data_IF_040571721018
#
_entry.id   IF_040571721018
#
_cell.length_a   1.000
_cell.length_b   1.000
_cell.length_c   1.000
_cell.angle_alpha   90.00
_cell.angle_beta   90.00
_cell.angle_gamma   90.00
#
_symmetry.space_group_name_H-M   'P 1'
#
loop_
_entity.id
_entity.type
_entity.pdbx_description
1 polymer ?
#
# COMPACT_ATOMS: atom_id res chain seq x y z
N UNK A 1 -68.85 15.54 34.56
CA UNK A 1 -67.63 16.51 33.86
C UNK A 1 -65.73 15.77 34.54
N UNK A 2 -65.49 15.99 35.56
CA UNK A 2 -64.01 15.84 35.82
C UNK A 2 -63.61 14.28 35.90
N UNK A 3 -64.55 13.37 36.37
CA UNK A 3 -65.03 11.53 35.72
C UNK A 3 -64.63 11.48 34.42
N UNK A 4 -65.23 12.40 33.50
CA UNK A 4 -64.68 12.04 31.59
C UNK A 4 -63.60 12.53 31.52
N UNK A 5 -63.13 13.58 31.84
CA UNK A 5 -61.75 14.26 31.89
C UNK A 5 -60.86 13.01 32.00
N UNK A 6 -60.75 12.38 33.19
CA UNK A 6 -60.22 11.31 33.59
C UNK A 6 -59.96 10.28 32.62
N UNK A 7 -60.86 9.48 32.16
CA UNK A 7 -61.01 8.45 31.30
C UNK A 7 -60.65 9.07 29.80
N UNK A 8 -60.20 10.25 29.49
CA UNK A 8 -59.82 10.64 28.42
C UNK A 8 -58.35 11.04 28.32
N UNK A 9 -57.92 11.27 29.31
CA UNK A 9 -56.61 11.21 30.18
C UNK A 9 -55.67 9.81 30.01
N UNK A 10 -56.48 8.65 30.09
CA UNK A 10 -56.02 7.45 30.45
C UNK A 10 -56.13 7.16 28.68
N UNK A 11 -56.83 7.17 28.35
CA UNK A 11 -56.72 6.90 27.26
C UNK A 11 -55.82 7.18 26.25
N UNK A 12 -56.01 8.62 26.36
CA UNK A 12 -54.49 9.25 25.72
C UNK A 12 -52.83 8.82 25.90
N UNK A 13 -53.16 8.74 26.97
CA UNK A 13 -51.72 8.17 27.90
C UNK A 13 -51.46 6.80 26.92
N UNK A 14 -52.58 5.69 27.05
CA UNK A 14 -52.08 4.40 26.29
C UNK A 14 -52.34 4.80 25.03
N UNK A 15 -52.86 5.52 23.80
CA UNK A 15 -52.82 5.56 22.62
C UNK A 15 -51.37 6.58 22.41
N UNK A 16 -51.20 7.03 23.22
CA UNK A 16 -49.68 7.84 23.06
C UNK A 16 -48.76 6.75 23.57
N UNK A 17 -48.47 5.73 24.12
CA UNK A 17 -47.89 4.78 24.46
C UNK A 17 -47.61 3.61 23.60
N UNK A 18 -48.65 3.05 22.76
CA UNK A 18 -48.99 2.40 22.02
C UNK A 18 -48.43 3.07 20.46
N UNK A 19 -48.89 3.97 19.89
CA UNK A 19 -47.98 4.93 19.11
C UNK A 19 -46.16 4.78 19.15
N UNK A 20 -45.99 5.31 20.17
CA UNK A 20 -44.53 5.41 20.26
C UNK A 20 -44.27 3.70 20.13
N UNK A 21 -44.49 2.74 20.79
CA UNK A 21 -43.54 1.68 20.42
C UNK A 21 -43.76 1.57 19.21
N UNK A 22 -45.00 2.09 18.68
CA UNK A 22 -45.11 1.21 16.96
C UNK A 22 -44.30 2.01 16.32
N UNK A 23 -44.06 3.11 16.51
CA UNK A 23 -43.28 4.38 15.65
C UNK A 23 -41.65 4.21 16.20
N UNK A 24 -41.04 3.65 17.20
CA UNK A 24 -39.87 3.67 18.31
C UNK A 24 -39.11 2.27 17.92
N UNK A 25 -40.15 1.53 18.13
CA UNK A 25 -39.73 0.19 17.84
C UNK A 25 -38.55 -0.61 16.40
N UNK A 26 -39.02 -0.30 15.38
CA UNK A 26 -38.70 -0.61 14.66
C UNK A 26 -37.39 -0.42 14.37
N UNK A 27 -36.86 0.97 14.98
CA UNK A 27 -35.53 1.85 14.84
C UNK A 27 -34.50 1.25 15.66
N UNK A 28 -35.07 1.21 16.93
CA UNK A 28 -34.54 -0.13 17.73
C UNK A 28 -34.09 -1.27 17.91
N UNK A 29 -34.87 -1.87 16.80
CA UNK A 29 -34.55 -3.75 16.23
C UNK A 29 -33.63 -3.66 14.88
N UNK A 30 -32.70 -2.06 14.64
CA UNK A 30 -32.49 -1.86 13.18
C UNK A 30 -31.24 -2.65 13.36
N UNK A 31 -30.75 -3.73 12.63
CA UNK A 31 -29.38 -4.74 12.55
C UNK A 31 -28.55 -3.74 11.69
N UNK A 32 -27.77 -2.81 12.44
CA UNK A 32 -26.55 -2.27 12.46
C UNK A 32 -25.40 -2.79 11.31
N UNK A 33 -24.96 -4.23 11.54
CA UNK A 33 -24.48 -4.70 10.27
C UNK A 33 -24.64 -5.41 9.30
N UNK A 34 -26.11 -5.62 8.96
CA UNK A 34 -27.00 -5.41 7.79
C UNK A 34 -28.32 -4.72 7.41
N UNK A 35 -26.94 -2.87 7.42
CA UNK A 35 -28.33 -1.88 7.58
C UNK A 35 -29.38 -2.45 6.48
N UNK A 36 -29.29 -2.88 5.16
CA UNK A 36 -30.12 -3.29 4.05
C UNK A 36 -31.00 -4.39 4.18
N UNK A 37 -30.84 -4.78 4.74
CA UNK A 37 -31.65 -6.40 5.41
C UNK A 37 -33.27 -6.11 6.20
N UNK A 38 -32.78 -4.44 6.48
CA UNK A 38 -33.87 -3.85 7.83
C UNK A 38 -35.30 -3.75 6.76
N UNK A 39 -36.04 -4.40 8.01
CA UNK A 39 -37.73 -3.59 7.21
C UNK A 39 -37.83 -2.47 7.67
N UNK A 40 -38.01 -1.16 7.39
CA UNK A 40 -38.02 -0.01 8.21
C UNK A 40 -39.08 1.03 7.25
N UNK A 41 -38.84 2.13 7.88
CA UNK A 41 -39.38 3.61 7.01
C UNK A 41 -38.51 3.75 5.86
N UNK A 42 -39.27 3.98 4.87
CA UNK A 42 -38.52 4.68 3.34
C UNK A 42 -37.88 5.80 3.54
N UNK A 43 -38.07 6.71 4.75
CA UNK A 43 -37.02 7.83 5.14
C UNK A 43 -35.68 7.56 5.58
N UNK A 44 -35.40 6.09 6.14
CA UNK A 44 -34.12 6.06 6.74
C UNK A 44 -33.05 5.05 5.57
N UNK A 45 -33.92 5.15 4.81
CA UNK A 45 -33.03 4.27 3.42
C UNK A 45 -31.85 5.14 3.18
N UNK A 46 -31.54 6.17 2.87
CA UNK A 46 -30.90 7.24 2.28
C UNK A 46 -29.21 6.55 4.07
N UNK A 47 -29.79 6.87 4.63
CA UNK A 47 -29.18 6.80 6.37
C UNK A 47 -28.61 4.82 6.25
N UNK A 48 -29.37 3.88 5.96
CA UNK A 48 -29.15 2.48 5.90
C UNK A 48 -28.18 2.52 4.92
N UNK A 49 -28.16 3.14 3.60
CA UNK A 49 -27.60 2.74 2.41
C UNK A 49 -25.57 3.98 2.82
N UNK A 50 -25.93 4.51 3.57
CA UNK A 50 -24.46 5.15 3.80
C UNK A 50 -24.00 4.53 5.31
N UNK A 51 -24.79 4.05 5.82
CA UNK A 51 -24.10 3.12 6.88
C UNK A 51 -23.50 1.80 6.30
N UNK A 52 -24.42 1.09 5.35
CA UNK A 52 -23.65 0.04 4.99
C UNK A 52 -22.53 0.27 4.02
N UNK A 53 -22.46 1.18 3.38
CA UNK A 53 -21.06 1.72 2.63
C UNK A 53 -20.06 1.65 3.64
N UNK A 54 -20.27 2.55 4.73
CA UNK A 54 -19.44 2.52 5.97
C UNK A 54 -19.21 1.30 6.37
N UNK A 55 -20.02 0.30 6.41
CA UNK A 55 -19.45 -1.06 6.99
C UNK A 55 -18.74 -1.71 6.32
N UNK A 56 -18.67 -1.45 5.01
CA UNK A 56 -18.15 -2.34 3.73
C UNK A 56 -16.46 -1.57 3.43
N UNK A 57 -16.72 -0.18 3.76
CA UNK A 57 -15.31 0.35 3.92
C UNK A 57 -14.82 -0.55 4.97
N UNK A 58 -15.15 -0.21 6.42
CA UNK A 58 -14.44 -0.34 7.58
C UNK A 58 -14.27 -2.02 7.18
N UNK A 59 -14.51 -2.96 6.72
CA UNK A 59 -14.89 -4.28 6.31
C UNK A 59 -13.20 -4.28 5.60
N UNK A 60 -13.41 -4.11 4.55
CA UNK A 60 -12.27 -3.91 3.11
C UNK A 60 -11.01 -3.71 3.70
N UNK A 61 -10.86 -2.43 4.63
CA UNK A 61 -9.92 -1.88 5.49
C UNK A 61 -9.54 -3.18 6.44
N UNK A 62 -10.39 -3.58 7.05
CA UNK A 62 -10.23 -4.48 7.99
C UNK A 62 -9.48 -6.27 7.76
N UNK A 63 -9.98 -6.04 6.40
CA UNK A 63 -9.81 -7.60 5.60
C UNK A 63 -8.05 -7.09 4.90
N UNK A 64 -7.97 -6.02 4.40
CA UNK A 64 -6.69 -5.29 4.31
C UNK A 64 -4.80 -5.59 4.97
N UNK A 65 -5.80 -4.87 6.47
CA UNK A 65 -5.05 -5.12 7.84
C UNK A 65 -4.69 -6.53 8.04
N UNK A 66 -5.59 -7.45 7.82
CA UNK A 66 -5.27 -9.03 8.04
C UNK A 66 -4.95 -9.84 7.37
N UNK A 67 -4.70 -9.26 5.97
CA UNK A 67 -3.39 -10.00 4.73
C UNK A 67 -2.40 -9.68 4.61
N UNK A 68 -2.44 -7.96 4.88
CA UNK A 68 -0.99 -7.51 5.35
C UNK A 68 -0.14 -7.84 6.38
N UNK A 69 -0.93 -8.31 7.59
CA UNK A 69 -0.08 -9.05 8.67
C UNK A 69 0.34 -10.58 8.53
N UNK A 70 -0.71 -11.21 7.53
CA UNK A 70 -0.31 -12.34 7.34
C UNK A 70 0.73 -12.62 5.98
N UNK A 71 0.43 -11.52 4.94
CA UNK A 71 1.97 -11.49 4.39
C UNK A 71 3.07 -10.76 4.69
N UNK A 72 3.37 -10.26 5.33
CA UNK A 72 4.67 -9.82 6.52
C UNK A 72 5.17 -11.46 6.98
N UNK A 73 4.22 -11.56 7.99
CA UNK A 73 5.09 -12.79 8.36
C UNK A 73 5.19 -13.54 7.68
N UNK A 74 4.83 -14.07 6.23
CA UNK A 74 4.74 -14.74 5.76
C UNK A 74 6.41 -14.64 4.78
N UNK A 75 6.36 -13.35 4.64
CA UNK A 75 7.74 -12.79 3.76
C UNK A 75 8.87 -12.51 4.53
N UNK A 76 8.88 -12.54 6.14
CA UNK A 76 9.85 -11.89 6.98
C UNK A 76 10.10 -13.82 7.00
N UNK A 77 9.01 -14.73 7.46
CA UNK A 77 9.63 -16.50 7.79
C UNK A 77 10.50 -17.11 7.04
N UNK A 78 10.01 -17.13 5.56
CA UNK A 78 11.09 -17.50 4.70
C UNK A 78 12.43 -17.02 4.68
N UNK A 79 12.85 -16.03 4.49
CA UNK A 79 14.15 -15.75 4.44
C UNK A 79 14.97 -16.24 5.47
N UNK A 80 14.46 -16.10 7.39
CA UNK A 80 14.45 -16.31 8.23
C UNK A 80 14.80 -18.03 8.35
N UNK A 81 13.94 -18.78 7.62
CA UNK A 81 13.93 -20.12 7.90
C UNK A 81 15.69 -20.65 6.98
N UNK A 82 15.36 -19.94 5.92
CA UNK A 82 16.97 -19.89 5.05
C UNK A 82 18.36 -19.86 5.85
N UNK A 83 18.30 -18.61 6.12
CA UNK A 83 19.30 -18.33 6.97
C UNK A 83 19.80 -19.41 8.08
N UNK A 84 18.34 -19.53 8.96
CA UNK A 84 18.86 -20.23 9.83
C UNK A 84 18.77 -21.87 9.67
N UNK A 85 18.42 -22.57 8.51
CA UNK A 85 18.96 -23.61 8.00
C UNK A 85 20.38 -23.45 7.17
N UNK A 86 20.67 -22.72 6.67
CA UNK A 86 22.36 -22.60 6.06
C UNK A 86 23.23 -22.83 7.25
N UNK A 87 22.92 -21.49 8.59
CA UNK A 87 23.31 -21.61 9.74
C UNK A 87 23.80 -22.82 10.71
N UNK A 88 22.92 -23.27 10.89
CA UNK A 88 22.47 -24.82 11.11
C UNK A 88 23.72 -26.08 10.26
N UNK A 89 23.50 -25.93 9.42
CA UNK A 89 24.40 -27.09 8.53
C UNK A 89 25.92 -26.81 8.40
N UNK A 90 26.47 -25.40 8.61
CA UNK A 90 27.53 -25.25 9.14
C UNK A 90 28.08 -25.57 10.22
N UNK A 91 27.50 -24.71 11.43
CA UNK A 91 27.23 -25.40 12.52
C UNK A 91 27.86 -26.94 13.18
N UNK A 92 26.87 -27.68 12.46
CA UNK A 92 27.10 -28.83 12.26
C UNK A 92 28.32 -29.57 11.56
N UNK A 93 29.03 -28.74 10.93
CA UNK A 93 30.07 -29.27 10.02
C UNK A 93 29.70 -30.51 8.83
N UNK A 94 28.53 -29.93 8.09
CA UNK A 94 28.11 -30.40 6.98
C UNK A 94 28.23 -29.99 5.92
N UNK A 95 28.98 -29.11 6.05
CA UNK A 95 29.60 -28.40 4.96
C UNK A 95 31.04 -28.31 4.55
N UNK A 96 31.44 -28.47 3.24
CA UNK A 96 32.90 -28.77 2.84
C UNK A 96 33.62 -27.33 3.02
N UNK A 97 34.78 -27.29 3.24
CA UNK A 97 35.67 -26.12 3.36
C UNK A 97 35.73 -25.39 2.25
N UNK A 98 35.95 -26.02 1.09
CA UNK A 98 35.28 -25.21 -0.09
C UNK A 98 33.87 -24.54 -0.28
N UNK A 99 32.98 -24.95 0.54
CA UNK A 99 31.86 -24.52 0.13
C UNK A 99 31.35 -23.33 1.13
N UNK A 100 32.20 -23.23 2.32
CA UNK A 100 31.79 -22.12 3.86
C UNK A 100 31.49 -20.83 3.15
N UNK A 101 32.25 -20.33 1.96
CA UNK A 101 32.32 -18.92 1.62
C UNK A 101 30.50 -18.57 0.93
N UNK A 102 30.11 -20.33 0.02
CA UNK A 102 29.06 -20.06 -0.86
C UNK A 102 27.72 -19.95 -0.11
N UNK A 103 27.86 -20.42 1.49
CA UNK A 103 26.97 -20.38 2.73
C UNK A 103 26.43 -19.43 3.16
N UNK A 104 27.81 -18.61 3.36
CA UNK A 104 27.76 -17.19 3.98
C UNK A 104 27.49 -16.26 3.48
N UNK A 105 27.66 -16.24 1.92
CA UNK A 105 26.96 -15.19 0.73
C UNK A 105 25.85 -15.48 1.08
N UNK A 106 25.14 -16.90 0.80
CA UNK A 106 23.68 -17.00 1.13
C UNK A 106 23.11 -16.25 2.05
N UNK A 107 23.78 -16.63 3.57
CA UNK A 107 22.97 -15.95 4.20
C UNK A 107 23.30 -14.24 4.68
N UNK A 108 24.11 -13.95 4.05
CA UNK A 108 24.36 -12.62 3.52
C UNK A 108 22.90 -12.01 3.24
N UNK A 109 22.96 -12.69 1.59
CA UNK A 109 22.20 -12.05 0.69
C UNK A 109 20.51 -12.16 1.21
N UNK A 110 20.30 -13.62 2.38
CA UNK A 110 18.86 -13.34 2.94
C UNK A 110 18.75 -12.06 3.83
N UNK A 111 19.71 -11.61 4.49
CA UNK A 111 19.44 -11.22 5.98
C UNK A 111 19.56 -9.63 5.05
N UNK A 112 20.36 -9.44 3.84
CA UNK A 112 20.03 -7.94 3.13
C UNK A 112 18.53 -7.63 2.73
N UNK A 113 18.02 -8.62 2.28
CA UNK A 113 16.74 -9.03 1.66
C UNK A 113 15.60 -8.41 2.76
N UNK A 114 15.99 -9.34 4.28
CA UNK A 114 14.70 -8.65 5.03
C UNK A 114 15.60 -7.49 6.00
N UNK A 115 16.39 -7.06 5.92
CA UNK A 115 16.52 -5.69 6.21
C UNK A 115 15.49 -4.90 5.27
N UNK A 116 16.15 -4.82 3.85
CA UNK A 116 15.47 -4.40 2.89
C UNK A 116 13.51 -4.55 3.23
N UNK A 117 13.19 -5.30 3.39
CA UNK A 117 11.30 -5.27 3.62
C UNK A 117 11.22 -5.07 4.63
N UNK A 118 11.95 -4.78 6.33
CA UNK A 118 11.86 -4.29 6.93
C UNK A 118 11.77 -2.65 7.24
N UNK A 119 12.84 -2.24 5.98
CA UNK A 119 13.14 -0.97 5.81
C UNK A 119 11.44 -0.52 4.89
N UNK A 120 11.19 -1.33 3.78
CA UNK A 120 9.94 -1.10 2.80
C UNK A 120 8.61 -1.08 4.14
N UNK A 121 8.27 -1.79 5.06
CA UNK A 121 7.20 -2.33 5.66
C UNK A 121 7.14 -0.72 6.65
N UNK A 122 8.01 -0.52 7.39
CA UNK A 122 8.34 0.61 8.73
C UNK A 122 7.97 1.99 7.46
N UNK A 123 8.48 2.51 6.37
CA UNK A 123 8.08 3.61 5.36
C UNK A 123 6.64 3.23 4.95
N UNK A 124 6.04 2.09 4.87
CA UNK A 124 4.61 1.82 4.32
C UNK A 124 3.93 2.45 5.49
N UNK A 125 4.05 1.91 6.83
CA UNK A 125 3.63 2.33 8.11
C UNK A 125 3.20 3.74 8.46
N UNK A 126 4.37 4.42 8.13
CA UNK A 126 4.50 5.81 8.62
C UNK A 126 3.87 6.72 6.94
N UNK A 127 3.29 5.79 5.86
CA UNK A 127 2.52 6.81 5.17
C UNK A 127 1.26 6.44 5.36
N UNK A 128 0.94 5.78 6.42
CA UNK A 128 -0.26 5.01 7.07
C UNK A 128 -0.79 5.63 7.74
N UNK A 129 0.09 6.17 8.81
CA UNK A 129 -0.40 7.14 10.05
C UNK A 129 -0.84 8.58 9.48
N UNK A 130 -2.11 8.71 9.64
CA UNK A 130 -2.20 10.17 9.60
C UNK A 130 -1.91 11.02 10.44
N UNK A 131 -1.00 10.78 11.56
CA UNK A 131 -0.70 12.04 12.34
C UNK A 131 0.97 12.34 12.47
N UNK A 132 1.68 11.63 11.34
CA UNK A 132 2.79 12.35 11.01
C UNK A 132 2.84 13.78 10.44
N UNK A 133 3.09 14.64 10.97
CA UNK A 133 2.94 16.30 10.25
C UNK A 133 4.15 16.14 9.76
N UNK A 134 4.43 15.36 8.12
CA UNK A 134 5.20 15.83 7.19
C UNK A 134 4.75 17.31 6.49
N UNK A 135 5.72 18.33 6.71
CA UNK A 135 5.81 19.51 5.89
C UNK A 135 5.90 19.28 4.62
N UNK A 136 4.72 19.87 3.97
CA UNK A 136 4.96 20.23 2.31
C UNK A 136 6.01 21.09 2.21
N UNK A 137 6.70 21.42 1.33
CA UNK A 137 7.43 22.27 1.21
C UNK A 137 7.62 22.51 -0.60
N UNK A 138 8.10 23.64 -1.22
CA UNK A 138 8.57 23.77 -2.47
C UNK A 138 9.72 22.84 -2.86
N UNK A 139 9.66 21.52 -4.28
CA UNK A 139 10.23 20.83 -4.38
C UNK A 139 10.60 20.54 -5.70
N UNK A 140 12.20 20.81 -6.50
CA UNK A 140 12.08 20.77 -7.53
C UNK A 140 12.16 19.67 -8.23
N UNK A 141 11.45 19.43 -8.79
CA UNK A 141 11.39 17.53 -8.91
C UNK A 141 11.96 17.28 -9.86
N UNK A 142 12.74 18.12 -10.66
CA UNK A 142 13.75 18.15 -11.82
C UNK A 142 15.06 17.48 -10.80
N UNK A 143 15.42 18.03 -10.12
CA UNK A 143 17.10 18.31 -9.61
C UNK A 143 16.39 17.46 -8.36
N UNK A 144 15.36 16.79 -7.63
CA UNK A 144 15.21 15.43 -6.94
C UNK A 144 15.26 14.09 -7.80
N UNK A 145 14.97 14.02 -9.24
CA UNK A 145 15.34 13.14 -10.35
C UNK A 145 16.55 13.14 -10.63
N UNK A 146 17.39 13.96 -10.51
CA UNK A 146 19.07 14.26 -10.87
C UNK A 146 19.63 13.36 -9.68
N UNK A 147 19.21 13.37 -8.35
CA UNK A 147 19.81 13.06 -7.36
C UNK A 147 19.59 11.69 -7.40
N UNK A 148 17.98 11.19 -7.60
CA UNK A 148 17.61 9.66 -7.27
C UNK A 148 18.57 9.34 -8.31
N UNK A 149 18.44 9.33 -9.93
CA UNK A 149 19.60 8.99 -11.25
C UNK A 149 20.87 8.58 -10.23
N UNK A 150 21.74 9.73 -10.31
CA UNK A 150 22.87 9.36 -9.37
C UNK A 150 23.27 8.65 -8.19
N UNK A 151 22.08 8.31 -7.60
CA UNK A 151 22.26 7.31 -6.68
C UNK A 151 21.92 5.76 -7.07
N UNK A 152 21.01 5.85 -8.31
CA UNK A 152 20.39 4.45 -9.21
C UNK A 152 21.81 4.24 -10.02
N UNK A 153 22.97 5.07 -10.67
CA UNK A 153 24.07 4.58 -11.20
C UNK A 153 24.80 3.80 -11.01
N UNK A 154 25.47 3.43 -9.60
CA UNK A 154 25.97 2.01 -9.71
C UNK A 154 25.26 0.47 -9.78
N UNK A 155 24.26 0.67 -9.96
CA UNK A 155 23.27 -0.70 -10.00
C UNK A 155 23.12 -0.59 -11.54
N UNK A 156 22.59 0.32 -12.08
CA UNK A 156 22.71 0.86 -13.77
C UNK A 156 23.56 0.03 -14.63
N UNK A 157 24.87 0.32 -13.73
CA UNK A 157 26.13 0.13 -14.24
C UNK A 157 26.44 -1.59 -14.26
N UNK A 158 25.90 -2.00 -13.42
CA UNK A 158 26.32 -3.07 -13.19
C UNK A 158 25.66 -4.41 -14.23
N UNK A 159 24.40 -3.98 -15.07
CA UNK A 159 23.89 -4.36 -16.03
C UNK A 159 23.72 -3.20 -17.56
N UNK A 160 25.38 -2.67 -17.84
CA UNK A 160 24.86 -1.71 -18.86
C UNK A 160 23.94 -0.97 -19.45
N UNK A 161 23.04 -0.32 -18.22
CA UNK A 161 21.67 0.50 -18.59
C UNK A 161 22.28 1.86 -18.22
N UNK A 162 21.92 2.16 -20.03
CA UNK A 162 22.32 4.02 -19.95
C UNK A 162 20.59 4.57 -18.99
N UNK A 163 21.61 5.51 -18.28
CA UNK A 163 20.05 6.44 -17.17
C UNK A 163 20.26 7.82 -18.25
N UNK A 164 19.08 8.48 -17.99
CA UNK A 164 19.18 9.79 -18.79
C UNK A 164 18.06 10.97 -17.72
N UNK A 165 18.18 11.63 -17.46
CA UNK A 165 17.01 12.92 -17.22
C UNK A 165 17.26 13.81 -18.00
N UNK A 166 15.57 13.96 -19.03
CA UNK A 166 15.60 15.38 -19.50
C UNK A 166 14.19 16.17 -19.47
N UNK A 167 14.12 17.19 -20.14
CA UNK A 167 13.24 18.23 -19.35
C UNK A 167 13.48 19.15 -19.14
N UNK A 168 12.84 20.30 -17.88
CA UNK A 168 12.88 21.46 -17.47
C UNK A 168 12.72 21.34 -16.05
N UNK A 169 12.97 22.41 -15.40
CA UNK A 169 13.11 22.64 -13.98
C UNK A 169 11.44 22.32 -13.54
N UNK A 170 10.94 21.72 -12.92
CA UNK A 170 9.30 22.07 -11.97
C UNK A 170 8.80 21.59 -10.46
N UNK A 171 8.77 23.08 -10.19
CA UNK A 171 8.41 23.49 -8.27
C UNK A 171 7.16 22.32 -8.09
N UNK A 172 7.55 21.58 -7.07
CA UNK A 172 6.20 20.92 -7.28
C UNK A 172 6.16 21.34 -5.11
N UNK A 173 4.52 21.52 -4.90
CA UNK A 173 4.25 21.91 -3.73
C UNK A 173 3.93 20.65 -2.46
N UNK A 174 4.99 19.70 -2.14
CA UNK A 174 4.58 18.58 -1.48
C UNK A 174 5.85 17.77 -0.70
N UNK A 175 5.92 16.86 -0.14
CA UNK A 175 6.66 16.54 0.94
C UNK A 175 7.84 15.43 0.18
N UNK A 176 8.61 16.43 0.22
CA UNK A 176 10.48 15.97 -0.77
C UNK A 176 10.44 14.29 -0.29
N UNK A 177 10.21 13.98 0.96
CA UNK A 177 10.81 12.60 1.06
C UNK A 177 10.13 11.54 0.74
N UNK A 178 8.46 11.61 0.42
CA UNK A 178 7.68 11.03 -0.06
C UNK A 178 7.60 10.81 -1.44
N UNK A 179 8.09 12.30 -2.03
CA UNK A 179 8.22 12.23 -3.72
C UNK A 179 9.24 11.68 -4.17
N UNK A 180 10.69 11.31 -3.10
CA UNK A 180 11.96 10.76 -3.54
C UNK A 180 11.40 9.43 -3.72
N UNK A 181 11.10 8.82 -2.55
CA UNK A 181 10.71 7.43 -2.43
C UNK A 181 9.67 6.96 -3.41
N UNK A 182 8.96 7.85 -3.82
CA UNK A 182 7.76 7.45 -5.12
C UNK A 182 9.02 7.42 -6.32
N UNK A 183 9.62 8.56 -6.85
CA UNK A 183 10.61 8.75 -8.08
C UNK A 183 11.68 7.58 -8.10
N UNK A 184 12.03 7.28 -7.34
CA UNK A 184 12.70 6.34 -6.70
C UNK A 184 12.49 4.71 -7.01
N UNK A 185 11.39 4.51 -6.23
CA UNK A 185 10.70 2.98 -6.37
C UNK A 185 10.30 2.74 -7.90
N UNK A 186 9.71 3.93 -8.98
CA UNK A 186 9.15 3.32 -10.35
C UNK A 186 10.77 3.41 -11.09
N UNK A 187 12.08 4.39 -10.30
CA UNK A 187 13.07 4.14 -11.48
C UNK A 187 14.47 2.94 -10.78
N UNK A 188 14.08 2.23 -9.44
CA UNK A 188 14.45 1.58 -9.53
C UNK A 188 14.40 0.05 -10.19
N UNK A 189 13.06 -0.01 -9.78
CA UNK A 189 12.30 -1.15 -11.05
C UNK A 189 12.52 -0.66 -12.00
N UNK A 190 12.63 0.53 -13.02
CA UNK A 190 13.15 0.19 -14.57
C UNK A 190 14.18 -0.75 -14.58
N UNK A 191 15.15 0.05 -13.77
CA UNK A 191 16.83 -0.49 -13.65
C UNK A 191 16.61 -1.93 -13.43
N UNK A 192 15.76 -2.47 -12.02
CA UNK A 192 16.00 -3.85 -11.89
C UNK A 192 15.29 -5.14 -12.47
N UNK A 193 14.51 -4.35 -13.81
CA UNK A 193 13.48 -5.00 -14.52
C UNK A 193 13.94 -5.13 -16.16
N UNK A 194 15.19 -4.13 -15.99
CA UNK A 194 15.81 -3.87 -17.55
C UNK A 194 16.62 -5.22 -17.93
N UNK A 195 16.27 -5.39 -19.47
CA UNK A 195 17.45 -6.23 -19.53
C UNK A 195 19.51 -5.48 -20.17
N UNK A 196 19.87 -6.08 -20.36
CA UNK A 196 21.46 -5.83 -20.40
C UNK A 196 21.37 -4.66 -21.11
N UNK A 197 22.81 -3.84 -21.36
CA UNK A 197 22.64 -2.65 -21.90
C UNK A 197 21.11 -1.73 -22.70
N UNK A 198 19.89 -1.96 -21.88
CA UNK A 198 19.18 -1.25 -21.63
C UNK A 198 18.81 0.35 -21.72
N UNK A 199 17.71 0.90 -21.54
CA UNK A 199 18.07 2.65 -21.03
C UNK A 199 16.88 2.54 -20.46
N UNK A 200 17.34 3.27 -19.86
CA UNK A 200 16.09 4.14 -18.61
C UNK A 200 16.01 5.63 -19.12
N UNK A 201 14.82 6.23 -19.69
CA UNK A 201 14.96 7.68 -19.36
C UNK A 201 13.69 8.34 -18.62
N UNK A 202 14.36 9.31 -18.19
CA UNK A 202 13.12 10.35 -17.15
C UNK A 202 13.11 11.57 -17.62
N UNK A 203 11.70 11.45 -17.37
CA UNK A 203 11.43 13.43 -18.52
C UNK A 203 10.40 13.72 -17.23
N UNK A 204 10.88 15.17 -16.82
CA UNK A 204 10.38 16.23 -16.07
C UNK A 204 10.44 16.93 -16.72
N UNK A 205 8.54 17.55 -16.88
CA UNK A 205 8.63 18.81 -17.13
C UNK A 205 6.65 18.98 -16.62
N UNK A 206 6.45 20.14 -16.73
CA UNK A 206 4.69 20.86 -16.98
C UNK A 206 3.96 20.10 -18.10
N UNK A 207 2.78 19.94 -17.53
CA UNK A 207 1.75 19.09 -19.33
C UNK A 207 0.26 19.78 -18.76
N UNK A 208 -0.78 19.76 -19.30
CA UNK A 208 -1.76 20.59 -19.20
C UNK A 208 -2.52 20.03 -17.72
N UNK A 209 -2.10 18.92 -17.33
CA UNK A 209 -2.50 18.29 -16.30
C UNK A 209 -1.55 18.55 -14.69
N UNK A 210 -0.86 19.87 -15.46
CA UNK A 210 0.42 19.90 -14.16
C UNK A 210 1.77 19.30 -14.25
N UNK A 211 2.47 19.62 -13.26
CA UNK A 211 3.96 18.70 -13.13
C UNK A 211 3.81 17.36 -13.36
N UNK A 212 4.85 16.98 -14.38
CA UNK A 212 4.95 15.35 -14.00
C UNK A 212 6.38 14.73 -14.24
N UNK A 213 6.65 13.36 -14.14
CA UNK A 213 7.78 12.78 -13.93
C UNK A 213 7.49 11.38 -14.72
N UNK A 214 7.95 11.06 -16.10
CA UNK A 214 7.65 10.12 -16.66
C UNK A 214 9.00 9.06 -16.66
N UNK A 215 9.12 8.18 -16.43
CA UNK A 215 10.07 6.84 -16.31
C UNK A 215 9.52 6.17 -17.57
N UNK A 216 10.46 5.96 -18.52
CA UNK A 216 10.26 4.83 -19.59
C UNK A 216 11.68 4.15 -19.59
N UNK A 217 11.39 2.58 -19.87
CA UNK A 217 12.51 1.54 -19.83
C UNK A 217 12.00 0.87 -20.63
N UNK A 218 13.43 -0.24 -21.01
CA UNK A 218 13.35 -1.35 -22.20
C UNK A 218 13.40 -2.11 -21.62
N UNK A 219 13.05 -2.50 -20.71
CA UNK A 219 13.19 -3.82 -20.05
C UNK A 219 12.05 -4.97 -20.26
N UNK A 220 11.63 -6.23 -19.37
CA UNK A 220 11.05 -6.97 -19.74
C UNK A 220 9.22 -6.67 -20.22
N UNK A 221 8.43 -5.21 -19.62
CA UNK A 221 7.32 -5.17 -20.01
C UNK A 221 7.03 -5.79 -18.58
N UNK A 222 5.36 -5.27 -18.54
CA UNK A 222 4.57 -6.02 -17.54
C UNK A 222 3.22 -6.35 -18.33
N UNK A 223 2.81 -7.74 -18.63
CA UNK A 223 1.56 -8.01 -19.07
C UNK A 223 0.59 -7.31 -18.94
N UNK A 224 -0.80 -6.82 -19.68
CA UNK A 224 -1.22 -6.21 -19.46
C UNK A 224 -2.61 -6.50 -18.04
N UNK A 225 -2.82 -8.14 -18.17
CA UNK A 225 -3.62 -8.93 -17.13
C UNK A 225 -3.02 -8.48 -15.26
N UNK A 226 -1.76 -7.59 -15.72
CA UNK A 226 -0.97 -7.45 -13.96
C UNK A 226 -1.59 -5.98 -13.55
N UNK A 227 -1.48 -4.93 -15.12
CA UNK A 227 -1.67 -3.76 -14.97
C UNK A 227 -2.35 -3.07 -13.46
N UNK A 228 -3.37 -3.65 -13.55
CA UNK A 228 -4.35 -3.07 -11.77
C UNK A 228 -3.82 -3.61 -10.46
N UNK A 229 -2.98 -4.69 -10.54
CA UNK A 229 -2.83 -5.37 -9.38
C UNK A 229 -1.24 -5.08 -8.73
N UNK A 230 -0.09 -4.07 -9.67
CA UNK A 230 0.94 -4.02 -9.67
C UNK A 230 1.04 -3.40 -8.54
N UNK A 231 0.07 -2.65 -7.95
CA UNK A 231 -0.06 -1.46 -6.76
C UNK A 231 -0.60 -1.96 -5.62
N UNK A 232 -1.13 -3.50 -5.44
CA UNK A 232 -1.38 -4.22 -4.23
C UNK A 232 0.10 -4.60 -3.66
N UNK A 233 -0.21 -4.49 -2.20
CA UNK A 233 1.11 -5.03 -1.33
C UNK A 233 1.12 -6.16 -1.16
N UNK A 234 2.90 -6.39 -1.55
CA UNK A 234 3.41 -8.06 -1.76
C UNK A 234 3.29 -8.24 -3.12
N UNK A 235 2.76 -7.76 -3.91
CA UNK A 235 1.91 -8.23 -5.62
C UNK A 235 3.05 -8.56 -6.50
N UNK A 236 3.22 -9.59 -7.02
CA UNK A 236 4.80 -10.18 -7.91
C UNK A 236 3.69 -10.70 -9.40
N UNK A 237 4.70 -9.79 -10.59
CA UNK A 237 4.02 -10.80 -11.51
C UNK A 237 4.91 -12.48 -12.20
N UNK A 238 5.66 -12.58 -11.35
CA UNK A 238 6.42 -14.07 -11.16
C UNK A 238 7.05 -13.73 -9.62
N UNK A 239 6.79 -14.93 -8.78
CA UNK A 239 7.29 -15.53 -7.77
C UNK A 239 8.53 -16.22 -7.94
N UNK A 240 8.53 -16.47 -8.62
CA UNK A 240 9.70 -17.49 -8.72
C UNK A 240 11.00 -16.94 -9.55
N UNK A 241 11.41 -16.07 -10.31
CA UNK A 241 12.01 -15.36 -10.82
C UNK A 241 12.41 -14.24 -9.80
N UNK A 242 11.37 -13.21 -9.12
CA UNK A 242 11.15 -12.20 -8.52
C UNK A 242 12.24 -12.38 -7.39
N UNK A 243 12.67 -13.70 -6.60
CA UNK A 243 13.65 -14.08 -5.75
C UNK A 243 14.71 -13.73 -5.86
N UNK A 244 15.06 -13.86 -6.52
CA UNK A 244 16.55 -14.24 -7.60
C UNK A 244 16.79 -12.59 -7.55
N UNK A 245 15.58 -11.70 -8.07
CA UNK A 245 15.68 -9.81 -8.51
C UNK A 245 15.58 -9.45 -7.09
N UNK A 246 15.29 -10.28 -5.86
CA UNK A 246 15.47 -9.20 -4.48
C UNK A 246 14.22 -8.04 -4.67
N UNK A 247 12.80 -8.56 -4.91
CA UNK A 247 11.97 -7.60 -4.68
C UNK A 247 11.13 -7.80 -3.43
N UNK A 248 10.44 -6.74 -3.42
CA UNK A 248 10.09 -6.93 -1.83
C UNK A 248 8.52 -7.20 -2.33
N UNK A 249 7.63 -6.44 -3.37
CA UNK A 249 6.60 -6.33 -3.56
C UNK A 249 6.13 -4.84 -3.23
N UNK A 250 6.75 -4.08 -2.74
CA UNK A 250 5.80 -3.08 -1.60
C UNK A 250 6.37 -1.92 -2.78
N UNK A 251 7.11 -1.85 -3.23
CA UNK A 251 7.54 0.11 -3.71
C UNK A 251 6.59 0.61 -4.49
N UNK A 252 6.11 -0.53 -5.36
CA UNK A 252 4.71 0.02 -6.00
C UNK A 252 3.59 0.88 -5.27
N UNK A 253 3.69 -0.60 -3.94
CA UNK A 253 2.64 0.01 -3.25
C UNK A 253 2.85 1.36 -2.51
N UNK A 254 3.53 1.52 -2.07
CA UNK A 254 4.56 3.08 -1.60
C UNK A 254 4.19 3.86 -2.41
N UNK A 255 4.14 4.20 -4.35
CA UNK A 255 3.91 4.78 -5.08
C UNK A 255 2.70 5.14 -4.92
N UNK A 256 2.02 4.51 -4.98
CA UNK A 256 0.20 4.46 -5.02
C UNK A 256 -0.06 5.44 -3.51
N UNK A 257 0.33 4.95 -2.56
CA UNK A 257 0.19 5.65 -1.07
C UNK A 257 0.56 7.39 -1.66
N UNK A 258 1.98 7.36 -1.63
CA UNK A 258 2.40 8.80 -1.88
C UNK A 258 1.62 9.68 -2.73
N UNK A 259 1.31 8.91 -3.40
CA UNK A 259 0.61 9.52 -4.62
C UNK A 259 -0.69 10.14 -4.49
N UNK A 260 -1.41 9.06 -2.92
CA UNK A 260 -3.04 9.76 -2.43
C UNK A 260 -2.76 10.97 -1.61
N UNK A 261 -1.38 10.93 -1.05
CA UNK A 261 -0.90 12.14 -0.39
C UNK A 261 -0.65 13.54 -0.77
N UNK A 262 -0.87 13.52 -1.94
CA UNK A 262 -0.32 14.66 -2.39
C UNK A 262 -1.34 15.01 -3.65
#
# INVERSE_FOLDING_TARGET
>A
MAGLAAVMLVLAYFLAKWQTKRLVRPIYELDLEHPLENKTYEELTPFLEAMDRQNKEKEAVSNMRKEFSANVSHELKTPLTSISGYAEIMKNGMVRPEDITLFSERIYKEARRLITLVEDIIKLSKLDEESVELEKQDVDLYELTREIISRLAPQAAQKNIRMEVTGEPVNYFGIRQILDEMIYNVCENAVKYNVENGRVSVWVGNTLDGPKVTVSDTGIGIPQEHHERIFERFYRVDKSHSKERGGTGLGLSIVKHGALLH
#
